data_IF_625533624449
#
_entry.id   IF_625533624449
#
_cell.length_a   1.000
_cell.length_b   1.000
_cell.length_c   1.000
_cell.angle_alpha   90.00
_cell.angle_beta   90.00
_cell.angle_gamma   90.00
#
_symmetry.space_group_name_H-M   'P 1'
#
loop_
_entity.id
_entity.type
_entity.pdbx_description
1 polymer ?
#
# COMPACT_ATOMS: atom_id res chain seq x y z
N UNK A 1 -15.01 -1.87 -40.82
CA UNK A 1 -13.35 -1.62 -41.08
C UNK A 1 -13.01 -2.18 -39.53
N UNK A 2 -12.20 -3.17 -39.90
CA UNK A 2 -11.84 -4.07 -38.90
C UNK A 2 -10.11 -3.33 -38.80
N UNK A 3 -10.33 -2.59 -37.08
CA UNK A 3 -9.36 -2.45 -36.71
C UNK A 3 -8.46 -3.13 -36.34
N UNK A 4 -7.35 -3.58 -36.75
CA UNK A 4 -6.26 -4.59 -36.60
C UNK A 4 -4.56 -4.17 -35.25
N UNK A 5 -5.07 -4.32 -34.15
CA UNK A 5 -4.22 -3.94 -33.45
C UNK A 5 -2.88 -5.25 -33.36
N UNK A 6 -1.95 -4.55 -33.94
CA UNK A 6 -0.99 -5.09 -34.07
C UNK A 6 0.06 -5.07 -32.99
N UNK A 7 0.23 -6.06 -31.63
CA UNK A 7 0.72 -6.01 -30.53
C UNK A 7 2.54 -6.24 -31.19
N UNK A 8 3.03 -5.22 -30.29
CA UNK A 8 4.38 -5.66 -30.68
C UNK A 8 4.66 -6.11 -30.19
N UNK A 9 6.09 -7.64 -31.10
CA UNK A 9 6.28 -8.58 -30.54
C UNK A 9 7.58 -8.57 -29.56
N UNK A 10 6.98 -9.11 -28.20
CA UNK A 10 7.82 -9.53 -27.19
C UNK A 10 8.72 -10.57 -27.64
N UNK A 11 10.17 -10.25 -27.85
CA UNK A 11 11.48 -11.75 -28.00
C UNK A 11 11.47 -12.29 -27.22
N UNK A 12 11.27 -13.86 -27.62
CA UNK A 12 11.48 -14.92 -27.05
C UNK A 12 12.44 -15.47 -26.10
N UNK A 13 13.57 -14.25 -25.83
CA UNK A 13 14.52 -13.97 -25.23
C UNK A 13 14.55 -13.07 -23.97
N UNK A 14 13.21 -12.55 -23.91
CA UNK A 14 12.27 -11.69 -22.84
C UNK A 14 11.70 -12.38 -22.14
N UNK A 15 10.74 -13.73 -22.46
CA UNK A 15 9.98 -14.48 -21.73
C UNK A 15 10.48 -15.39 -20.68
N UNK A 16 11.03 -15.35 -19.72
CA UNK A 16 11.60 -16.03 -18.46
C UNK A 16 10.78 -17.38 -18.43
N UNK A 17 11.52 -18.90 -19.17
CA UNK A 17 10.42 -19.92 -19.43
C UNK A 17 9.82 -20.23 -18.56
N UNK A 18 8.60 -20.94 -18.42
CA UNK A 18 7.76 -21.65 -17.40
C UNK A 18 8.84 -22.37 -16.52
N UNK A 19 9.42 -23.15 -17.60
CA UNK A 19 10.31 -24.42 -16.37
C UNK A 19 11.29 -23.71 -15.50
N UNK A 20 12.24 -22.62 -16.16
CA UNK A 20 13.13 -22.06 -15.45
C UNK A 20 12.69 -21.40 -14.03
N UNK A 21 11.42 -20.63 -13.96
CA UNK A 21 10.60 -20.14 -12.67
C UNK A 21 10.17 -21.36 -12.29
N UNK A 22 10.03 -22.36 -12.17
CA UNK A 22 9.50 -23.87 -11.59
C UNK A 22 10.88 -24.50 -11.00
N UNK A 23 11.94 -23.87 -12.05
CA UNK A 23 12.98 -25.33 -11.36
C UNK A 23 13.51 -24.76 -10.27
N UNK A 24 13.75 -22.63 -9.84
CA UNK A 24 14.04 -22.18 -8.98
C UNK A 24 13.41 -22.62 -7.61
N UNK A 25 11.84 -23.03 -7.13
CA UNK A 25 11.37 -23.34 -6.61
C UNK A 25 12.02 -24.67 -6.37
N UNK A 26 12.37 -25.94 -6.75
CA UNK A 26 12.00 -26.80 -6.90
C UNK A 26 13.86 -27.27 -6.07
N UNK A 27 14.75 -26.22 -6.97
CA UNK A 27 16.11 -26.26 -6.77
C UNK A 27 16.13 -25.73 -4.73
N UNK A 28 15.46 -24.62 -4.52
CA UNK A 28 15.09 -24.71 -3.00
C UNK A 28 14.40 -25.54 -2.18
N UNK A 29 13.79 -26.48 -2.80
CA UNK A 29 13.25 -27.38 -2.19
C UNK A 29 14.51 -29.03 -1.93
N UNK A 30 15.22 -29.19 -2.93
CA UNK A 30 16.06 -29.97 -2.99
C UNK A 30 17.54 -29.73 -1.99
N UNK A 31 17.46 -28.48 -1.88
CA UNK A 31 18.80 -28.09 -0.90
C UNK A 31 18.76 -28.71 0.49
N UNK A 32 16.99 -28.74 0.89
CA UNK A 32 17.02 -29.46 2.66
C UNK A 32 17.56 -30.82 2.44
N UNK A 33 17.79 -31.74 1.86
CA UNK A 33 17.47 -32.61 1.82
C UNK A 33 19.02 -33.91 1.81
N UNK A 34 20.13 -33.24 1.39
CA UNK A 34 21.20 -33.69 1.31
C UNK A 34 22.37 -32.92 1.59
N UNK A 35 22.03 -32.93 2.85
CA UNK A 35 23.26 -32.70 4.32
C UNK A 35 23.47 -34.10 5.40
N UNK A 36 23.27 -35.00 4.90
CA UNK A 36 23.66 -36.36 6.01
C UNK A 36 24.45 -37.10 5.12
N UNK A 37 25.86 -37.13 5.10
CA UNK A 37 27.22 -37.89 5.68
C UNK A 37 28.27 -37.09 4.99
N UNK A 38 29.46 -36.39 6.40
CA UNK A 38 30.63 -37.01 5.86
C UNK A 38 30.84 -36.35 7.69
N UNK A 39 31.83 -37.00 8.29
CA UNK A 39 32.50 -36.51 9.82
C UNK A 39 34.05 -36.34 9.44
N UNK A 40 33.97 -34.85 9.80
CA UNK A 40 35.79 -34.37 10.45
C UNK A 40 35.36 -33.50 11.23
N UNK A 41 36.11 -33.39 13.00
CA UNK A 41 36.32 -32.95 13.69
C UNK A 41 37.16 -31.86 13.44
N UNK A 42 37.21 -30.49 13.88
CA UNK A 42 37.49 -29.79 14.30
C UNK A 42 37.29 -28.33 14.36
N UNK A 43 36.97 -27.60 15.80
CA UNK A 43 37.33 -26.47 16.00
C UNK A 43 36.44 -25.45 15.26
N UNK A 44 35.06 -25.11 16.09
CA UNK A 44 34.39 -23.29 15.55
C UNK A 44 33.89 -22.91 16.93
N UNK A 45 33.98 -21.77 17.51
CA UNK A 45 33.02 -20.72 18.57
C UNK A 45 31.24 -21.68 18.37
N UNK A 46 30.87 -21.73 19.65
CA UNK A 46 29.88 -21.85 19.50
C UNK A 46 28.68 -20.94 19.28
N UNK A 47 28.47 -20.85 17.99
CA UNK A 47 27.24 -19.88 17.87
C UNK A 47 25.82 -20.05 18.36
N UNK A 48 25.55 -19.41 19.20
CA UNK A 48 23.91 -19.05 20.17
C UNK A 48 22.78 -19.43 18.75
N UNK A 49 22.39 -20.65 19.03
CA UNK A 49 21.14 -21.42 18.49
C UNK A 49 19.83 -20.12 18.78
N UNK A 50 19.14 -19.13 17.29
CA UNK A 50 18.14 -18.66 18.24
C UNK A 50 16.91 -19.52 18.20
N UNK A 51 16.10 -18.75 19.46
CA UNK A 51 14.94 -19.84 19.80
C UNK A 51 14.38 -20.13 19.01
N UNK A 52 13.78 -21.61 18.04
CA UNK A 52 13.18 -22.02 17.68
C UNK A 52 12.14 -22.49 18.68
N UNK A 53 11.20 -21.89 18.86
CA UNK A 53 10.04 -22.18 19.17
C UNK A 53 8.82 -20.35 19.03
N UNK A 54 8.73 -20.06 17.87
CA UNK A 54 7.37 -18.86 17.79
C UNK A 54 6.62 -20.04 18.00
N UNK A 55 5.33 -19.75 19.04
CA UNK A 55 4.36 -20.39 18.81
C UNK A 55 3.75 -19.86 17.32
N UNK A 56 2.84 -20.89 17.06
CA UNK A 56 2.29 -20.32 15.53
C UNK A 56 1.09 -19.28 16.02
N UNK A 57 1.26 -18.25 15.25
CA UNK A 57 0.60 -16.99 15.69
C UNK A 57 -0.89 -17.38 15.34
N UNK A 58 -1.76 -17.42 16.58
CA UNK A 58 -2.99 -17.23 15.89
C UNK A 58 -3.38 -17.01 14.87
N UNK A 59 -3.96 -17.78 14.03
CA UNK A 59 -4.54 -17.29 12.66
C UNK A 59 -6.34 -16.46 12.81
N UNK A 60 -6.04 -14.83 12.84
CA UNK A 60 -7.42 -14.37 13.56
C UNK A 60 -8.30 -14.91 12.64
N UNK A 61 -9.36 -15.15 13.44
CA UNK A 61 -10.76 -15.15 12.99
C UNK A 61 -11.36 -14.05 12.54
N UNK A 62 -11.09 -12.72 12.58
CA UNK A 62 -11.62 -11.41 12.34
C UNK A 62 -11.62 -11.39 10.63
N UNK A 63 -12.93 -11.10 10.12
CA UNK A 63 -13.15 -11.08 8.88
C UNK A 63 -13.75 -9.62 8.58
N UNK A 64 -13.97 -9.15 7.09
CA UNK A 64 -14.04 -7.98 6.81
C UNK A 64 -15.84 -8.31 6.63
N UNK A 65 -16.80 -7.04 6.61
CA UNK A 65 -17.95 -6.95 6.23
C UNK A 65 -18.62 -7.68 5.44
N UNK A 66 -18.17 -8.33 3.90
CA UNK A 66 -18.14 -9.13 3.22
C UNK A 66 -17.87 -10.77 3.58
N UNK A 67 -17.19 -10.88 5.03
CA UNK A 67 -16.99 -12.34 5.51
C UNK A 67 -15.56 -12.81 4.65
N UNK A 68 -14.67 -12.05 4.15
CA UNK A 68 -13.49 -12.61 3.60
C UNK A 68 -12.41 -12.11 4.98
N UNK A 69 -11.89 -13.40 5.52
CA UNK A 69 -10.91 -13.68 6.61
C UNK A 69 -9.72 -12.68 6.05
N UNK A 70 -9.03 -12.27 7.46
CA UNK A 70 -7.82 -11.11 7.20
C UNK A 70 -6.36 -12.25 7.17
N UNK A 71 -6.04 -11.31 6.26
CA UNK A 71 -4.37 -11.64 5.59
C UNK A 71 -3.58 -12.47 7.11
N UNK A 72 -2.51 -13.35 7.29
CA UNK A 72 -1.50 -13.53 8.01
C UNK A 72 -0.85 -11.96 8.47
N UNK A 73 -0.19 -12.28 9.68
CA UNK A 73 0.73 -10.55 9.87
C UNK A 73 1.51 -10.62 8.68
N UNK A 74 2.06 -12.43 8.72
CA UNK A 74 3.43 -12.40 7.50
C UNK A 74 3.20 -12.21 5.90
N UNK A 75 2.04 -12.12 5.88
CA UNK A 75 1.91 -11.83 4.73
C UNK A 75 1.63 -10.33 4.48
N UNK A 76 1.10 -9.81 4.80
CA UNK A 76 0.81 -8.15 4.81
C UNK A 76 2.42 -7.69 5.39
N UNK A 77 2.89 -8.06 6.47
CA UNK A 77 4.60 -7.32 6.37
C UNK A 77 5.70 -7.77 5.60
N UNK A 78 5.67 -8.82 5.01
CA UNK A 78 6.82 -9.28 4.28
C UNK A 78 6.30 -9.01 2.67
N UNK A 79 5.45 -8.61 2.01
CA UNK A 79 4.86 -8.36 0.95
C UNK A 79 4.33 -6.83 0.42
N UNK A 80 5.16 -6.05 0.10
CA UNK A 80 4.80 -4.61 0.22
C UNK A 80 5.02 -3.79 -1.34
N UNK A 81 4.58 -3.12 -1.78
CA UNK A 81 4.81 -2.07 -3.06
C UNK A 81 5.61 -0.82 -1.92
N UNK A 82 6.64 -0.48 -1.67
CA UNK A 82 7.51 0.67 -1.04
C UNK A 82 8.51 0.76 -1.82
N UNK A 83 8.62 2.16 -3.03
CA UNK A 83 9.56 2.47 -4.29
C UNK A 83 10.50 2.85 -3.35
N UNK A 84 10.45 3.98 -2.08
CA UNK A 84 11.11 4.54 -1.80
C UNK A 84 12.34 3.47 -1.15
N UNK A 85 11.79 2.56 -0.50
CA UNK A 85 13.36 1.36 -0.51
C UNK A 85 13.46 0.42 -1.27
N UNK A 86 12.63 -0.04 -2.24
CA UNK A 86 12.73 -1.09 -3.60
C UNK A 86 11.66 -1.28 -4.51
N UNK A 87 11.46 -1.71 -5.88
CA UNK A 87 10.49 -2.46 -6.55
C UNK A 87 10.29 -4.06 -5.98
N UNK A 88 11.05 -4.42 -5.24
CA UNK A 88 11.15 -5.48 -4.95
C UNK A 88 10.40 -5.79 -3.73
N UNK A 89 8.93 -6.50 -3.65
CA UNK A 89 7.94 -6.55 -2.87
C UNK A 89 8.02 -7.03 -1.62
N UNK A 90 9.13 -8.42 -1.92
CA UNK A 90 9.49 -9.47 -0.49
C UNK A 90 11.46 -8.52 0.09
N UNK A 91 11.75 -7.48 -0.97
CA UNK A 91 12.64 -6.92 -0.38
C UNK A 91 12.29 -5.82 0.47
N UNK A 92 11.27 -4.91 0.67
CA UNK A 92 11.02 -3.67 1.16
C UNK A 92 10.88 -4.30 3.27
N UNK A 93 10.74 -4.93 4.07
CA UNK A 93 10.81 -5.17 5.14
C UNK A 93 12.27 -5.20 5.45
N UNK A 94 13.20 -6.02 4.90
CA UNK A 94 14.67 -6.35 5.11
C UNK A 94 15.27 -4.73 4.77
N UNK A 95 15.17 -4.14 4.06
CA UNK A 95 15.96 -2.75 3.62
C UNK A 95 14.78 -1.53 4.70
N UNK A 96 13.66 -1.74 5.05
CA UNK A 96 13.13 -0.94 6.10
C UNK A 96 13.62 -1.05 7.75
N UNK A 97 14.11 -1.68 7.84
CA UNK A 97 14.44 -2.36 9.28
C UNK A 97 15.16 -1.21 10.04
N UNK A 98 15.60 0.01 9.46
CA UNK A 98 16.59 0.60 10.15
C UNK A 98 15.73 2.02 10.10
N UNK A 99 14.48 2.10 9.84
CA UNK A 99 14.14 3.29 9.20
C UNK A 99 13.45 4.12 10.74
N UNK A 100 13.94 5.16 10.57
CA UNK A 100 13.25 5.58 11.90
C UNK A 100 11.99 6.20 11.71
N UNK A 101 11.52 6.17 13.10
CA UNK A 101 9.56 6.40 12.90
C UNK A 101 9.63 7.01 13.83
N UNK A 102 10.52 7.51 15.03
CA UNK A 102 10.31 8.62 16.19
C UNK A 102 11.94 9.19 16.38
N UNK A 103 11.63 10.50 16.41
CA UNK A 103 10.40 11.29 16.22
C UNK A 103 9.94 11.56 15.15
N UNK A 104 8.29 11.87 15.46
CA UNK A 104 7.75 12.24 13.97
C UNK A 104 6.61 13.36 14.08
N UNK A 105 6.28 13.77 12.95
CA UNK A 105 5.49 15.25 13.39
C UNK A 105 4.89 15.17 11.74
N UNK A 106 3.42 15.79 11.45
CA UNK A 106 2.86 15.77 10.37
C UNK A 106 2.37 17.16 10.72
N UNK A 107 2.88 18.03 9.61
CA UNK A 107 2.43 19.40 9.23
C UNK A 107 1.01 19.18 8.42
N UNK A 108 0.15 19.73 8.96
CA UNK A 108 -1.10 20.22 7.99
C UNK A 108 -1.67 21.58 7.67
N UNK A 109 -1.74 21.91 6.68
CA UNK A 109 -1.64 23.42 6.68
C UNK A 109 -2.26 23.48 5.00
N UNK A 110 -2.33 24.82 4.63
CA UNK A 110 -2.90 24.89 3.02
C UNK A 110 -4.13 26.48 3.23
N UNK A 111 -4.94 25.69 2.29
CA UNK A 111 -6.18 26.42 2.67
C UNK A 111 -7.11 26.06 3.83
N UNK A 112 -6.50 26.10 5.04
CA UNK A 112 -7.13 26.24 6.45
C UNK A 112 -7.06 27.37 7.42
N UNK A 113 -7.99 27.27 8.19
CA UNK A 113 -8.25 28.18 9.35
C UNK A 113 -7.06 28.38 10.09
N UNK A 114 -6.71 26.92 10.67
CA UNK A 114 -5.94 26.50 12.12
C UNK A 114 -4.68 25.52 11.38
N UNK A 115 -3.86 26.24 10.12
CA UNK A 115 -2.80 25.49 10.06
C UNK A 115 -2.00 24.79 11.67
N UNK A 116 -1.48 23.57 11.28
CA UNK A 116 -1.07 23.07 12.83
C UNK A 116 -0.24 21.72 12.48
N UNK A 117 1.36 21.55 12.88
CA UNK A 117 2.10 20.63 13.28
C UNK A 117 1.69 19.52 14.40
N UNK A 118 1.64 18.40 13.80
CA UNK A 118 1.00 17.56 15.40
C UNK A 118 2.29 16.18 15.49
N UNK A 119 2.62 16.29 16.27
CA UNK A 119 3.84 15.03 17.03
C UNK A 119 2.83 13.51 17.04
N UNK A 120 3.17 12.73 16.26
CA UNK A 120 2.67 11.26 16.35
C UNK A 120 1.83 10.98 17.53
N UNK A 121 2.12 11.37 18.82
CA UNK A 121 2.19 11.33 20.42
C UNK A 121 0.93 11.88 19.96
N UNK A 122 0.84 13.20 19.92
CA UNK A 122 -0.13 14.24 20.04
C UNK A 122 -1.75 13.56 18.97
N UNK A 123 -1.08 13.18 17.88
CA UNK A 123 -2.42 12.44 17.09
C UNK A 123 -2.88 11.38 17.47
N UNK A 124 -2.18 10.17 18.40
CA UNK A 124 -3.10 9.14 18.89
C UNK A 124 -3.45 9.50 20.36
N UNK A 125 -3.08 10.53 21.02
CA UNK A 125 -4.44 11.09 22.27
C UNK A 125 -5.02 12.00 21.28
N UNK A 126 -5.25 12.90 20.42
CA UNK A 126 -6.23 13.30 20.28
C UNK A 126 -7.34 12.55 19.88
N UNK A 127 -7.25 11.49 19.12
CA UNK A 127 -8.21 10.86 18.16
C UNK A 127 -7.84 9.92 18.84
N UNK A 128 -9.40 9.03 18.98
CA UNK A 128 -9.78 7.62 19.56
C UNK A 128 -9.10 6.89 18.19
N UNK A 129 -8.39 5.71 18.99
CA UNK A 129 -8.17 4.55 17.72
C UNK A 129 -9.10 3.53 17.62
N UNK A 130 -9.41 3.21 16.52
CA UNK A 130 -10.25 1.98 16.15
C UNK A 130 -9.89 1.10 15.39
N UNK A 131 -10.02 0.31 15.18
CA UNK A 131 -9.60 -0.98 14.68
C UNK A 131 -10.91 -0.88 13.37
N UNK A 132 -10.66 -1.45 12.03
CA UNK A 132 -10.72 -1.59 11.18
C UNK A 132 -10.41 -2.34 9.77
N UNK A 133 -11.23 -3.31 9.74
CA UNK A 133 -10.72 -4.27 8.71
C UNK A 133 -11.21 -3.80 7.17
N UNK A 134 -10.11 -3.14 6.55
CA UNK A 134 -10.58 -3.27 5.21
C UNK A 134 -9.62 -4.04 4.28
N UNK A 135 -10.46 -4.00 2.91
CA UNK A 135 -9.32 -4.87 1.76
C UNK A 135 -8.92 -4.01 1.21
N UNK A 136 -7.61 -4.29 0.47
CA UNK A 136 -6.84 -3.49 -0.27
C UNK A 136 -6.68 -4.27 -1.27
N UNK A 137 -7.01 -3.54 -2.55
CA UNK A 137 -6.89 -3.84 -3.79
C UNK A 137 -5.52 -2.98 -4.48
N UNK A 138 -4.13 -3.67 -5.20
CA UNK A 138 -3.57 -3.01 -5.84
C UNK A 138 -3.32 -3.08 -7.32
N UNK A 139 -3.36 -2.07 -7.62
CA UNK A 139 -3.46 -1.89 -9.07
C UNK A 139 -2.79 -3.03 -10.38
N UNK A 140 -1.79 -3.83 -9.11
CA UNK A 140 -1.36 -5.18 -9.89
C UNK A 140 -2.13 -6.39 -10.12
N UNK A 141 -3.21 -6.39 -9.53
CA UNK A 141 -4.37 -7.26 -9.56
C UNK A 141 -3.83 -8.33 -8.66
N UNK A 142 -3.74 -8.09 -7.36
CA UNK A 142 -2.99 -8.59 -6.36
C UNK A 142 -4.32 -8.09 -4.86
N UNK A 143 -4.41 -8.32 -3.58
CA UNK A 143 -5.29 -7.73 -2.63
C UNK A 143 -5.24 -8.92 -1.16
N UNK A 144 -5.32 -8.02 -0.43
CA UNK A 144 -5.27 -8.19 1.01
C UNK A 144 -6.27 -7.97 1.99
N UNK A 145 -6.70 -8.32 2.84
CA UNK A 145 -8.06 -7.90 4.04
C UNK A 145 -7.22 -7.52 5.25
N UNK A 146 -7.03 -6.50 5.77
CA UNK A 146 -5.95 -6.24 6.63
C UNK A 146 -7.24 -5.30 7.67
N UNK A 147 -6.46 -5.79 9.02
CA UNK A 147 -6.93 -5.00 10.40
C UNK A 147 -6.50 -3.81 10.61
N UNK A 148 -6.34 -2.64 10.06
CA UNK A 148 -6.22 -1.67 10.30
C UNK A 148 -6.49 -0.68 11.62
N UNK A 149 -5.07 0.00 12.79
CA UNK A 149 -5.85 0.83 13.58
C UNK A 149 -5.36 2.18 13.39
N UNK A 150 -6.12 2.87 13.88
CA UNK A 150 -6.35 4.28 13.95
C UNK A 150 -7.46 5.15 14.04
N UNK A 151 -7.37 6.34 12.89
CA UNK A 151 -9.17 7.21 12.53
C UNK A 151 -9.30 7.96 11.58
N UNK A 152 -10.26 8.24 11.38
CA UNK A 152 -11.15 8.81 10.18
C UNK A 152 -10.24 9.99 9.95
N UNK A 153 -9.36 9.96 8.73
CA UNK A 153 -8.94 11.56 8.15
C UNK A 153 -9.54 12.66 8.44
N UNK A 154 -11.27 12.26 8.21
CA UNK A 154 -11.92 13.51 8.25
C UNK A 154 -12.24 14.20 9.53
N UNK A 155 -12.06 13.48 11.17
CA UNK A 155 -11.76 14.17 11.74
C UNK A 155 -10.50 15.30 12.51
N UNK A 156 -9.44 14.82 11.81
CA UNK A 156 -8.29 15.62 11.31
C UNK A 156 -8.46 16.99 10.69
N UNK A 157 -8.76 17.15 9.78
CA UNK A 157 -9.29 18.05 8.68
C UNK A 157 -10.33 18.50 9.27
N UNK A 158 -11.21 17.93 10.00
CA UNK A 158 -12.24 19.48 10.62
C UNK A 158 -11.72 20.27 11.93
N UNK A 159 -10.69 19.74 12.22
CA UNK A 159 -9.93 20.14 13.60
C UNK A 159 -8.82 21.38 12.99
N UNK A 160 -8.62 21.28 11.38
CA UNK A 160 -7.55 22.47 11.14
C UNK A 160 -8.54 23.35 10.19
N UNK A 161 -9.99 23.11 10.13
CA UNK A 161 -10.94 24.51 9.57
C UNK A 161 -10.26 24.31 7.93
N UNK A 162 -11.14 23.68 6.83
CA UNK A 162 -10.55 23.97 5.60
C UNK A 162 -11.61 24.97 5.64
N UNK A 163 -10.77 25.97 4.78
CA UNK A 163 -11.22 27.30 3.52
C UNK A 163 -12.46 27.07 2.85
N UNK A 164 -13.49 27.68 2.36
CA UNK A 164 -14.38 27.37 1.29
C UNK A 164 -14.01 27.20 -0.09
N UNK A 165 -12.16 27.80 -0.35
CA UNK A 165 -11.26 27.05 -1.69
C UNK A 165 -10.81 26.11 -1.57
N UNK A 166 -10.58 25.64 -0.49
CA UNK A 166 -10.36 23.94 -0.22
C UNK A 166 -11.17 22.51 -1.17
N UNK A 167 -10.44 22.80 -2.08
CA UNK A 167 -10.86 21.48 -3.28
C UNK A 167 -10.51 20.29 -3.12
N UNK A 168 -9.27 20.10 -2.45
CA UNK A 168 -8.37 18.58 -3.19
C UNK A 168 -7.36 18.85 -1.52
N UNK A 169 -6.92 17.46 -1.10
CA UNK A 169 -6.03 17.30 -0.14
C UNK A 169 -5.20 16.57 -0.73
N UNK A 170 -3.86 17.64 -0.22
CA UNK A 170 -2.46 16.44 -1.18
C UNK A 170 -1.59 16.17 0.41
N UNK A 171 -1.12 15.07 0.01
CA UNK A 171 -0.09 14.18 0.89
C UNK A 171 1.19 13.92 0.45
N UNK A 172 2.41 13.78 1.49
CA UNK A 172 3.79 14.03 1.02
C UNK A 172 4.01 13.37 2.19
N UNK A 173 5.15 11.62 1.41
CA UNK A 173 5.67 11.38 2.18
C UNK A 173 7.39 12.01 2.78
N UNK A 174 7.55 11.24 3.51
CA UNK A 174 9.26 11.60 4.34
C UNK A 174 10.13 11.40 3.31
N UNK A 175 10.94 12.43 2.77
CA UNK A 175 12.29 12.54 1.95
C UNK A 175 13.54 12.25 3.06
N UNK A 176 14.07 10.80 2.90
CA UNK A 176 15.35 10.38 3.31
C UNK A 176 16.37 9.62 2.61
N UNK A 177 16.49 10.07 1.58
CA UNK A 177 17.34 8.93 0.57
C UNK A 177 18.27 8.33 1.30
N UNK A 178 18.44 8.87 2.60
CA UNK A 178 19.76 7.62 3.08
C UNK A 178 19.06 6.72 4.19
N UNK A 179 17.92 6.44 3.91
CA UNK A 179 17.20 5.67 5.02
C UNK A 179 16.48 5.03 3.84
N UNK A 180 15.96 5.28 2.81
CA UNK A 180 15.19 5.36 1.88
C UNK A 180 15.64 5.00 0.50
N UNK A 181 16.88 4.18 0.27
CA UNK A 181 17.72 4.37 -0.54
C UNK A 181 17.10 4.62 -1.95
N UNK A 182 15.64 3.63 -2.21
CA UNK A 182 14.85 3.69 -3.72
C UNK A 182 14.53 5.29 -4.52
N UNK A 183 14.73 6.20 -3.26
CA UNK A 183 14.79 7.69 -3.39
C UNK A 183 15.73 8.19 -3.87
N UNK A 184 16.97 7.63 -3.71
CA UNK A 184 17.68 7.98 -4.83
C UNK A 184 17.52 8.10 -6.65
N UNK A 185 16.99 6.98 -6.84
CA UNK A 185 16.25 6.88 -8.38
C UNK A 185 15.76 8.37 -8.79
N UNK A 186 16.11 8.94 -9.87
CA UNK A 186 15.71 10.20 -10.49
C UNK A 186 15.16 9.64 -11.52
N UNK A 187 14.55 8.61 -11.57
CA UNK A 187 13.58 8.31 -12.70
C UNK A 187 11.97 8.80 -11.91
N UNK A 188 12.01 8.45 -10.43
CA UNK A 188 10.91 9.28 -9.65
C UNK A 188 10.75 10.56 -9.28
N UNK A 189 9.61 11.67 -9.35
CA UNK A 189 9.86 12.94 -8.83
C UNK A 189 9.71 12.73 -7.41
N UNK A 190 10.34 12.32 -6.73
CA UNK A 190 10.21 12.31 -5.01
C UNK A 190 10.60 13.74 -4.62
N UNK A 191 9.82 13.81 -3.33
CA UNK A 191 8.66 12.63 -2.69
C UNK A 191 7.71 12.33 -3.40
N UNK A 192 7.26 11.06 -2.82
CA UNK A 192 5.89 10.49 -3.45
C UNK A 192 5.04 11.67 -2.60
N UNK A 193 4.02 11.52 -3.57
CA UNK A 193 2.80 12.43 -3.57
C UNK A 193 1.44 11.90 -4.10
N UNK A 194 0.52 12.26 -3.14
CA UNK A 194 -0.83 11.25 -3.54
C UNK A 194 -1.61 13.00 -3.25
N UNK A 195 -2.92 12.49 -4.11
CA UNK A 195 -4.05 13.52 -3.61
C UNK A 195 -5.10 12.84 -3.85
N UNK A 196 -6.46 13.55 -2.78
CA UNK A 196 -7.58 13.04 -2.39
C UNK A 196 -8.69 14.40 -2.97
N UNK A 197 -9.66 14.08 -3.85
CA UNK A 197 -10.47 15.50 -3.74
C UNK A 197 -10.88 15.42 -2.08
N UNK A 198 -11.57 16.60 -2.33
CA UNK A 198 -11.74 17.11 -0.16
C UNK A 198 -12.97 15.75 0.13
N UNK A 199 -14.34 15.95 -0.55
CA UNK A 199 -15.54 15.06 -0.21
C UNK A 199 -14.63 13.58 -0.25
N UNK A 200 -14.35 13.30 -0.47
CA UNK A 200 -13.29 11.73 -0.75
C UNK A 200 -12.83 11.74 0.17
N UNK A 201 -11.45 12.65 0.71
CA UNK A 201 -10.89 12.59 2.44
C UNK A 201 -11.94 13.03 3.35
N UNK A 202 -13.07 13.86 3.47
CA UNK A 202 -14.09 13.80 4.37
C UNK A 202 -15.01 12.38 4.30
N UNK A 203 -15.00 11.21 3.29
CA UNK A 203 -15.48 10.25 3.98
C UNK A 203 -14.78 9.78 4.66
N UNK A 204 -15.89 8.84 5.68
CA UNK A 204 -15.36 7.55 7.10
C UNK A 204 -14.69 7.03 6.62
N UNK A 205 -14.65 6.75 5.61
CA UNK A 205 -13.88 5.76 5.37
C UNK A 205 -12.24 5.53 4.83
N UNK A 206 -12.38 7.16 4.62
CA UNK A 206 -10.80 7.21 4.44
C UNK A 206 -9.76 7.55 6.04
N UNK A 207 -9.13 7.01 5.99
CA UNK A 207 -7.99 6.52 7.19
C UNK A 207 -6.72 6.73 7.70
N UNK A 208 -6.56 7.18 8.73
CA UNK A 208 -5.14 7.43 8.66
C UNK A 208 -4.86 6.23 9.74
N UNK A 209 -4.04 4.96 9.28
CA UNK A 209 -3.63 4.30 10.13
C UNK A 209 -2.63 4.28 10.83
N UNK A 210 -2.37 4.13 11.51
CA UNK A 210 -1.10 3.76 12.91
C UNK A 210 -0.74 2.57 13.68
N UNK A 211 -1.32 1.78 13.31
CA UNK A 211 -0.97 0.53 13.64
C UNK A 211 -2.32 -0.88 12.95
N UNK A 212 -1.46 -1.79 13.09
CA UNK A 212 -2.56 -3.39 12.78
C UNK A 212 -2.21 -4.49 13.42
N UNK A 213 -3.44 -5.07 13.27
CA UNK A 213 -3.35 -6.35 14.19
C UNK A 213 -2.92 -6.26 15.94
N UNK A 214 -3.76 -5.37 16.66
CA UNK A 214 -3.01 -4.37 17.91
C UNK A 214 -1.76 -3.96 18.15
N UNK A 215 -0.95 -3.58 17.26
CA UNK A 215 0.23 -3.55 17.50
C UNK A 215 0.93 -2.16 15.97
N UNK A 216 1.69 -1.59 17.15
CA UNK A 216 2.27 -0.02 15.85
C UNK A 216 2.53 -0.28 14.67
N UNK A 217 2.11 0.73 13.31
CA UNK A 217 2.84 0.20 12.59
C UNK A 217 3.56 -0.37 12.29
N UNK A 218 4.36 -1.21 11.21
CA UNK A 218 5.96 -1.28 10.84
C UNK A 218 6.15 -0.38 10.05
N UNK A 219 7.71 0.11 9.67
CA UNK A 219 8.43 0.36 8.93
C UNK A 219 7.68 -0.19 7.47
N UNK A 220 7.93 -0.76 6.59
CA UNK A 220 7.41 -1.49 5.24
C UNK A 220 6.21 -1.60 4.85
N UNK A 221 4.94 -1.26 6.43
CA UNK A 221 3.79 -0.98 5.77
C UNK A 221 3.17 0.52 6.08
N UNK A 222 4.55 1.64 6.10
CA UNK A 222 4.06 2.65 5.61
C UNK A 222 3.92 3.62 7.88
N UNK A 223 4.97 2.79 8.72
CA UNK A 223 5.06 3.53 9.87
C UNK A 223 5.43 5.24 9.65
N UNK A 224 5.43 6.07 10.82
CA UNK A 224 4.30 5.79 11.90
C UNK A 224 2.52 5.93 11.67
N UNK A 225 2.82 6.57 10.47
CA UNK A 225 1.04 6.88 9.88
C UNK A 225 1.18 7.36 8.25
N UNK A 226 -0.22 6.37 7.46
CA UNK A 226 -0.66 5.94 6.85
C UNK A 226 -1.64 6.07 6.33
N UNK A 227 -2.23 6.83 5.20
CA UNK A 227 -3.11 6.68 4.30
C UNK A 227 -3.63 5.47 4.16
N UNK A 228 -5.23 4.99 4.46
CA UNK A 228 -5.36 4.09 3.65
C UNK A 228 -7.46 4.87 3.28
N UNK A 229 -7.16 4.18 2.04
CA UNK A 229 -8.45 4.22 0.95
C UNK A 229 -8.81 3.25 0.28
N UNK A 230 -9.74 2.62 0.69
CA UNK A 230 -10.62 1.21 0.06
C UNK A 230 -11.05 0.83 -0.38
N UNK A 231 -11.38 1.69 -1.21
CA UNK A 231 -12.36 1.59 -2.10
C UNK A 231 -11.56 2.06 -3.59
N UNK A 232 -10.05 2.43 -3.55
CA UNK A 232 -8.83 2.66 -4.57
C UNK A 232 -7.92 1.88 -4.18
N UNK A 233 -7.45 2.27 -5.50
CA UNK A 233 -6.28 1.19 -5.29
C UNK A 233 -5.27 1.61 -4.79
N UNK A 234 -4.08 0.60 -4.51
CA UNK A 234 -3.28 0.62 -3.19
C UNK A 234 -2.41 2.01 -3.36
N UNK A 235 -1.73 1.98 -4.33
CA UNK A 235 -0.86 3.31 -4.15
C UNK A 235 -1.51 4.98 -3.79
N UNK A 236 -2.86 4.78 -3.76
CA UNK A 236 -3.34 6.01 -3.28
C UNK A 236 -3.29 6.00 -2.14
N UNK A 237 -2.65 5.02 -1.38
CA UNK A 237 -2.89 5.12 0.50
C UNK A 237 -1.60 5.21 0.61
N UNK A 238 -1.26 6.62 0.49
CA UNK A 238 0.59 7.40 1.07
C UNK A 238 1.10 6.67 2.37
N UNK A 239 2.04 6.14 2.50
CA UNK A 239 2.90 6.11 3.47
C UNK A 239 3.49 6.84 4.35
N UNK A 240 3.78 6.74 5.57
CA UNK A 240 4.84 7.54 6.32
C UNK A 240 4.94 9.20 5.49
N UNK A 241 3.83 9.51 6.17
CA UNK A 241 3.28 11.12 5.89
C UNK A 241 4.00 11.91 6.63
N UNK A 242 4.69 13.03 6.20
CA UNK A 242 4.85 14.17 6.87
C UNK A 242 3.72 15.19 6.56
N UNK A 243 3.22 15.69 5.76
CA UNK A 243 2.52 16.72 5.04
C UNK A 243 0.87 16.35 4.46
N UNK A 244 0.21 16.96 5.11
CA UNK A 244 -1.07 16.73 4.73
C UNK A 244 -1.55 18.46 4.27
N UNK A 245 -2.07 18.95 2.89
CA UNK A 245 -1.99 20.55 2.39
C UNK A 245 -3.24 20.29 1.79
N UNK A 246 -4.25 20.91 1.84
CA UNK A 246 -5.54 21.45 1.26
C UNK A 246 -5.21 22.45 0.31
N UNK A 247 -5.95 22.36 -0.53
CA UNK A 247 -5.66 22.89 -2.04
C UNK A 247 -6.74 23.48 -2.75
N UNK A 248 -6.81 24.39 -3.73
CA UNK A 248 -7.90 24.72 -5.04
C UNK A 248 -7.90 23.88 -5.94
N UNK A 249 -6.40 23.47 -6.43
CA UNK A 249 -6.37 22.78 -7.40
C UNK A 249 -6.20 21.64 -7.38
N UNK A 250 -6.29 20.34 -8.51
CA UNK A 250 -6.17 18.81 -7.86
C UNK A 250 -4.25 18.76 -8.44
N UNK A 251 -3.92 18.16 -7.22
CA UNK A 251 -2.45 17.92 -7.20
C UNK A 251 -1.93 16.60 -7.84
N UNK A 252 -0.78 17.08 -8.69
CA UNK A 252 -0.33 16.25 -9.84
C UNK A 252 -0.05 14.60 -8.53
N UNK A 253 -0.05 13.39 -8.69
CA UNK A 253 0.55 12.40 -7.79
C UNK A 253 2.04 12.09 -8.64
N UNK A 254 2.70 11.12 -7.55
CA UNK A 254 3.65 10.25 -8.47
C UNK A 254 3.23 9.62 -9.74
N UNK A 255 2.29 8.83 -9.52
CA UNK A 255 1.90 7.99 -10.78
C UNK A 255 1.67 8.73 -11.75
N UNK A 256 0.40 9.13 -11.46
CA UNK A 256 0.22 9.99 -12.88
C UNK A 256 1.19 11.53 -13.52
N UNK A 257 2.06 11.88 -12.41
CA UNK A 257 3.01 12.32 -13.47
C UNK A 257 4.40 11.87 -13.98
N UNK A 258 4.69 10.68 -13.82
CA UNK A 258 5.22 9.45 -14.96
C UNK A 258 4.27 8.71 -15.55
N UNK A 259 3.45 8.32 -15.39
CA UNK A 259 2.49 7.39 -16.36
C UNK A 259 1.36 7.72 -16.43
N UNK A 260 1.03 8.85 -17.14
CA UNK A 260 -0.34 9.69 -16.86
C UNK A 260 -1.23 8.69 -17.84
N UNK A 261 -0.98 7.87 -18.44
CA UNK A 261 -2.17 7.19 -19.67
C UNK A 261 -2.09 5.57 -18.81
N UNK A 262 -1.28 5.62 -17.70
CA UNK A 262 -1.79 4.19 -16.79
C UNK A 262 -2.34 4.64 -14.99
N UNK A 263 -2.30 5.26 -15.22
CA UNK A 263 -2.24 5.94 -13.57
C UNK A 263 -3.29 7.45 -13.48
N UNK A 264 -4.88 7.28 -13.29
CA UNK A 264 -5.03 8.13 -13.61
C UNK A 264 -5.22 8.80 -11.72
N UNK A 265 -5.85 10.00 -11.60
CA UNK A 265 -6.08 11.01 -10.67
C UNK A 265 -6.96 10.10 -9.58
N UNK A 266 -8.17 9.87 -9.83
CA UNK A 266 -9.48 8.72 -9.02
C UNK A 266 -8.62 7.58 -8.55
N UNK A 267 -8.22 6.94 -9.77
CA UNK A 267 -7.86 5.69 -9.51
C UNK A 267 -8.88 5.06 -8.58
N UNK A 268 -10.04 4.64 -8.86
CA UNK A 268 -10.80 4.16 -7.72
C UNK A 268 -11.05 2.53 -8.28
N UNK A 269 -10.80 1.44 -7.86
CA UNK A 269 -11.07 -0.21 -8.08
C UNK A 269 -12.18 -0.40 -8.82
N UNK A 270 -11.67 -0.56 -10.45
CA UNK A 270 -12.89 -0.53 -11.13
C UNK A 270 -12.34 -1.72 -12.17
N UNK A 271 -13.38 -3.17 -12.30
CA UNK A 271 -12.81 -4.39 -13.06
C UNK A 271 -13.10 -4.13 -14.52
N UNK A 272 -14.05 -2.84 -14.88
CA UNK A 272 -14.37 -2.70 -16.29
C UNK A 272 -13.46 -1.78 -16.93
N UNK A 273 -12.27 -1.57 -16.23
CA UNK A 273 -11.10 -0.26 -16.91
C UNK A 273 -10.04 -0.97 -16.85
N UNK A 274 -9.48 -1.89 -17.56
CA UNK A 274 -8.16 -2.39 -17.59
C UNK A 274 -6.85 -1.40 -17.44
N UNK A 275 -5.89 -1.75 -17.01
CA UNK A 275 -4.69 -1.40 -17.13
C UNK A 275 -4.11 -1.46 -18.31
N UNK A 276 -3.23 -0.59 -19.03
CA UNK A 276 -2.77 -0.87 -20.62
C UNK A 276 -1.83 -2.47 -20.78
N UNK A 277 -1.56 -2.66 -19.75
CA UNK A 277 -0.75 -3.72 -19.74
C UNK A 277 -1.19 -5.31 -19.05
N UNK A 278 -2.69 -4.94 -18.22
CA UNK A 278 -3.14 -6.33 -17.94
C UNK A 278 -4.24 -6.11 -16.80
N UNK A 279 -5.19 -7.15 -17.14
CA UNK A 279 -6.77 -7.06 -16.74
C UNK A 279 -6.78 -6.72 -15.45
N UNK A 280 -8.25 -5.84 -15.02
CA UNK A 280 -8.57 -5.22 -13.36
C UNK A 280 -9.58 -5.97 -13.29
N UNK A 281 -9.91 -7.53 -14.38
CA UNK A 281 -11.48 -7.89 -14.00
C UNK A 281 -11.52 -9.02 -12.66
N UNK A 282 -10.34 -9.62 -12.23
CA UNK A 282 -9.80 -10.12 -11.62
C UNK A 282 -8.91 -9.99 -10.56
N UNK A 283 -9.01 -10.73 -9.16
CA UNK A 283 -7.46 -10.37 -8.56
C UNK A 283 -6.94 -11.65 -7.68
N UNK A 284 -5.85 -11.66 -7.12
CA UNK A 284 -5.42 -12.77 -6.69
C UNK A 284 -5.09 -11.89 -5.17
N UNK A 285 -5.69 -13.25 -3.89
CA UNK A 285 -5.47 -12.46 -2.76
C UNK A 285 -4.18 -13.40 -2.14
N UNK A 286 -3.19 -12.30 -1.48
CA UNK A 286 -2.00 -12.91 -0.99
C UNK A 286 -2.23 -14.05 0.02
N UNK A 287 -1.56 -15.38 -0.23
CA UNK A 287 -1.58 -16.32 0.33
C UNK A 287 -2.53 -17.17 -0.27
N UNK A 288 -3.79 -17.08 -1.48
CA UNK A 288 -4.16 -18.16 -2.21
C UNK A 288 -3.56 -18.20 -3.53
N UNK A 289 -3.96 -19.32 -3.77
CA UNK A 289 -3.78 -20.19 -5.23
C UNK A 289 -5.14 -19.39 -6.52
N UNK A 290 -6.12 -19.50 -5.57
CA UNK A 290 -7.27 -18.99 -7.01
C UNK A 290 -6.93 -17.28 -6.98
N UNK A 291 -7.61 -17.25 -8.44
CA UNK A 291 -8.41 -15.55 -8.72
C UNK A 291 -9.66 -15.54 -8.09
N UNK A 292 -10.10 -14.18 -7.62
CA UNK A 292 -11.37 -13.81 -8.02
C UNK A 292 -11.76 -12.55 -8.53
N UNK A 293 -13.06 -12.51 -8.93
CA UNK A 293 -13.48 -11.48 -9.75
C UNK A 293 -13.15 -10.05 -8.50
N UNK A 294 -12.46 -9.35 -9.16
CA UNK A 294 -12.64 -7.88 -8.07
C UNK A 294 -14.32 -7.19 -8.73
N UNK A 295 -14.34 -6.58 -7.26
CA UNK A 295 -15.24 -5.41 -6.96
C UNK A 295 -15.26 -4.36 -7.40
N UNK A 296 -16.52 -3.71 -7.92
CA UNK A 296 -16.22 -1.88 -8.21
C UNK A 296 -16.31 -1.52 -6.73
N UNK A 297 -15.18 -0.51 -6.98
CA UNK A 297 -14.51 0.79 -5.37
C UNK A 297 -14.17 -0.79 -4.44
N UNK A 298 -13.49 -1.90 -5.19
CA UNK A 298 -13.05 -2.93 -4.12
C UNK A 298 -14.79 -3.53 -3.26
N UNK A 299 -15.40 -3.17 -3.44
CA UNK A 299 -16.40 -3.54 -2.78
C UNK A 299 -17.33 -2.86 -1.69
N UNK A 300 -17.13 -1.51 -1.75
CA UNK A 300 -17.43 -0.06 -0.69
C UNK A 300 -18.62 0.36 -1.73
N UNK A 301 -18.84 0.32 -3.28
CA UNK A 301 -20.14 1.03 -4.00
C UNK A 301 -21.18 1.59 -2.98
N UNK A 302 -21.68 1.10 -1.66
CA UNK A 302 -22.89 1.58 -1.18
C UNK A 302 -22.51 2.38 -0.16
N UNK A 303 -20.95 3.22 0.25
CA UNK A 303 -20.68 3.96 1.02
C UNK A 303 -20.11 4.89 0.05
N UNK A 304 -19.29 5.06 -1.43
CA UNK A 304 -18.71 5.99 -2.06
C UNK A 304 -19.22 6.07 -3.23
N UNK A 305 -19.99 5.26 -3.89
CA UNK A 305 -20.61 5.82 -5.27
C UNK A 305 -21.46 7.34 -5.49
N UNK A 306 -21.42 7.76 -4.59
CA UNK A 306 -22.77 8.74 -4.86
C UNK A 306 -21.71 9.62 -4.65
N UNK A 307 -20.06 9.60 -4.55
CA UNK A 307 -19.15 11.12 -4.52
C UNK A 307 -19.07 10.70 -6.20
N UNK A 308 -18.87 9.74 -6.98
CA UNK A 308 -18.47 10.03 -8.07
C UNK A 308 -20.38 10.23 -9.37
N UNK A 309 -21.36 10.20 -8.86
CA UNK A 309 -22.52 10.74 -9.55
C UNK A 309 -22.48 11.58 -10.71
N UNK A 310 -23.07 11.01 -11.83
CA UNK A 310 -22.70 12.07 -13.40
C UNK A 310 -20.91 11.91 -13.46
N UNK A 311 -20.24 10.84 -12.96
CA UNK A 311 -18.57 10.93 -13.15
C UNK A 311 -18.79 10.22 -14.47
N UNK A 312 -18.01 9.78 -15.86
CA UNK A 312 -17.81 8.54 -16.30
C UNK A 312 -16.19 8.09 -15.67
N UNK A 313 -16.80 7.20 -14.77
CA UNK A 313 -15.09 6.45 -14.59
C UNK A 313 -14.68 5.24 -15.67
N UNK A 314 -14.68 5.59 -16.47
CA UNK A 314 -14.13 4.69 -17.67
C UNK A 314 -12.86 5.70 -18.33
N UNK A 315 -13.07 6.99 -17.60
CA UNK A 315 -12.41 7.99 -18.17
C UNK A 315 -11.68 9.26 -17.29
N UNK A 316 -12.40 9.18 -16.31
CA UNK A 316 -12.02 9.30 -14.97
C UNK A 316 -11.54 8.59 -13.60
N UNK A 317 -10.25 7.76 -14.03
CA UNK A 317 -9.78 6.64 -13.33
C UNK A 317 -8.50 7.06 -12.56
#
# INVERSE_FOLDING_TARGET
MTNLYKSVPVRSSEITPKQVYLSRRDFMKAATVTASAALLAACAPSVTEAPKNAAPVPKSTATDELGNPVNTYEDITNYNNYYEFTTDKQGVAGLAKDFKTSPWTVEVGGLVSKPKTFGIEDLLKNFKQEERIYRLRCVEAWSMVIPWEGFALAGLLKMVEPTSDAKYVRFETVYRPEEMRGQKDPLYPWPYQEGLRLDEAMNDLAFLATGMYGEPNVAQNGAPIRLVVPWKYGFKSIKSIVKIELVSEQPATLWSAIAPNEYGFYSNVNPEVDHPRWSQASERRIGELSRKPTLMFNGYGDQVASLYDGMNLAVNY
#
